data_IF_625018264313
#
_entry.id   IF_625018264313
#
_cell.length_a   1.000
_cell.length_b   1.000
_cell.length_c   1.000
_cell.angle_alpha   90.00
_cell.angle_beta   90.00
_cell.angle_gamma   90.00
#
_symmetry.space_group_name_H-M   'P 1'
#
loop_
_entity.id
_entity.type
_entity.pdbx_description
1 polymer ?
#
# COMPACT_ATOMS: atom_id res chain seq x y z
N UNK A 1 -8.15 0.04 -17.44
CA UNK A 1 -8.71 0.91 -18.03
C UNK A 1 -8.56 2.27 -17.03
N UNK A 2 -9.05 1.92 -16.19
CA UNK A 2 -9.17 2.75 -14.22
C UNK A 2 -7.98 3.76 -14.35
N UNK A 3 -6.36 2.30 -14.11
CA UNK A 3 -5.30 3.03 -13.91
C UNK A 3 -4.87 3.47 -14.82
N UNK A 4 -5.07 3.28 -16.19
CA UNK A 4 -4.36 4.22 -17.39
C UNK A 4 -4.64 5.43 -17.31
N UNK A 5 -5.79 5.86 -17.25
CA UNK A 5 -6.79 6.92 -17.51
C UNK A 5 -6.39 8.05 -16.09
N UNK A 6 -6.35 7.42 -15.19
CA UNK A 6 -5.82 7.86 -13.59
C UNK A 6 -4.37 8.28 -13.55
N UNK A 7 -3.67 8.10 -14.14
CA UNK A 7 -2.15 7.60 -14.16
C UNK A 7 -1.79 8.84 -15.85
N UNK A 8 -2.13 8.48 -16.83
CA UNK A 8 -1.74 9.53 -17.17
C UNK A 8 -2.86 10.69 -18.10
N UNK A 9 -3.47 10.52 -17.92
CA UNK A 9 -5.18 11.32 -18.06
C UNK A 9 -6.03 10.83 -19.76
N UNK A 10 -6.12 11.99 -20.46
CA UNK A 10 -6.50 11.61 -22.08
C UNK A 10 -5.02 11.35 -22.67
N UNK A 11 -5.54 9.69 -22.92
CA UNK A 11 -4.66 8.81 -24.04
C UNK A 11 -4.99 7.51 -24.44
N UNK A 12 -4.52 6.97 -25.38
CA UNK A 12 -5.25 6.16 -26.39
C UNK A 12 -6.15 5.55 -25.30
N UNK A 13 -7.47 5.21 -26.21
CA UNK A 13 -8.29 4.23 -25.57
C UNK A 13 -8.67 2.94 -26.88
N UNK A 14 -8.19 1.86 -26.74
CA UNK A 14 -8.23 0.67 -27.37
C UNK A 14 -9.90 0.16 -26.80
N UNK A 15 -10.58 -0.39 -27.20
CA UNK A 15 -11.74 -1.19 -27.05
C UNK A 15 -11.39 -2.58 -28.20
N UNK A 16 -11.24 -2.47 -29.19
CA UNK A 16 -10.41 -3.71 -30.12
C UNK A 16 -9.41 -4.33 -30.01
N UNK A 17 -8.78 -5.32 -30.36
CA UNK A 17 -7.25 -5.99 -30.29
C UNK A 17 -6.99 -5.47 -31.54
N UNK A 18 -5.79 -4.92 -31.38
CA UNK A 18 -4.97 -4.24 -32.07
C UNK A 18 -4.33 -5.51 -33.12
N UNK A 19 -4.76 -5.94 -34.61
CA UNK A 19 -4.40 -6.88 -35.61
C UNK A 19 -2.90 -6.31 -36.26
N UNK A 20 -2.79 -5.19 -36.01
CA UNK A 20 -1.37 -4.59 -36.52
C UNK A 20 -0.79 -3.70 -36.32
N UNK A 21 0.11 -3.01 -36.94
CA UNK A 21 0.72 -2.09 -36.29
C UNK A 21 0.19 -0.84 -36.45
N UNK A 22 0.36 -0.11 -35.51
CA UNK A 22 -0.49 1.53 -35.46
C UNK A 22 0.47 2.09 -34.94
N UNK A 23 0.75 2.95 -36.10
CA UNK A 23 2.06 4.26 -36.07
C UNK A 23 1.78 5.36 -35.42
N UNK A 24 -0.02 5.46 -35.43
CA UNK A 24 -0.52 6.85 -35.15
C UNK A 24 -1.33 6.83 -33.89
N UNK A 25 -1.58 7.93 -32.87
CA UNK A 25 -2.05 7.57 -31.38
C UNK A 25 -2.89 8.92 -31.99
N UNK A 26 -3.85 8.87 -31.03
CA UNK A 26 -5.23 9.59 -31.15
C UNK A 26 -5.50 9.89 -29.51
N UNK A 27 -5.47 10.40 -28.53
CA UNK A 27 -6.11 11.08 -27.35
C UNK A 27 -7.91 10.75 -26.91
N UNK A 28 -8.17 10.19 -26.80
CA UNK A 28 -9.15 9.75 -25.79
C UNK A 28 -9.74 10.24 -24.78
N UNK A 29 -10.59 10.94 -24.03
CA UNK A 29 -10.95 12.27 -22.96
C UNK A 29 -11.32 10.93 -21.78
N UNK A 30 -10.89 11.26 -20.67
CA UNK A 30 -11.07 10.47 -19.35
C UNK A 30 -12.53 10.00 -19.22
N UNK A 31 -13.50 11.25 -20.07
CA UNK A 31 -14.80 10.77 -19.75
C UNK A 31 -15.02 9.63 -20.89
N UNK A 32 -14.83 9.36 -22.15
CA UNK A 32 -14.73 8.14 -22.54
C UNK A 32 -13.83 7.23 -22.26
N UNK A 33 -12.95 6.61 -21.19
CA UNK A 33 -12.44 6.15 -20.85
C UNK A 33 -13.74 5.84 -19.86
N UNK A 34 -14.33 6.45 -18.95
CA UNK A 34 -14.85 6.39 -17.73
C UNK A 34 -16.20 5.45 -18.10
N UNK A 35 -16.97 6.25 -19.13
CA UNK A 35 -18.09 5.56 -20.36
C UNK A 35 -17.74 3.89 -20.31
N UNK A 36 -16.79 3.72 -21.15
CA UNK A 36 -16.25 2.19 -21.14
C UNK A 36 -16.29 1.30 -19.85
N UNK A 37 -15.59 2.01 -18.73
CA UNK A 37 -15.15 1.31 -17.61
C UNK A 37 -16.49 1.13 -16.89
N UNK A 38 -17.54 2.01 -16.82
CA UNK A 38 -18.81 1.76 -16.38
C UNK A 38 -19.85 0.86 -17.30
N UNK A 39 -19.82 0.88 -18.20
CA UNK A 39 -20.55 0.30 -19.10
C UNK A 39 -19.68 -1.56 -19.12
N UNK A 40 -18.95 -1.31 -18.96
CA UNK A 40 -18.22 -3.17 -18.71
C UNK A 40 -18.20 -3.70 -17.49
N UNK A 41 -18.52 -2.56 -16.52
CA UNK A 41 -18.26 -2.86 -14.90
C UNK A 41 -20.16 -2.86 -14.50
N UNK A 42 -20.95 -2.70 -15.54
CA UNK A 42 -22.53 -2.61 -15.45
C UNK A 42 -22.36 -4.59 -15.80
N UNK A 43 -22.08 -4.83 -17.04
CA UNK A 43 -22.28 -6.12 -17.77
C UNK A 43 -21.36 -6.81 -16.46
N UNK A 44 -20.03 -6.31 -16.22
CA UNK A 44 -20.00 -7.28 -15.45
C UNK A 44 -20.34 -7.59 -13.52
N UNK A 45 -21.10 -7.11 -13.08
CA UNK A 45 -22.52 -6.67 -11.61
C UNK A 45 -22.99 -7.52 -12.44
N UNK A 46 -24.07 -7.47 -13.52
CA UNK A 46 -25.35 -8.00 -13.62
C UNK A 46 -24.68 -9.39 -14.08
N UNK A 47 -23.93 -9.94 -14.74
CA UNK A 47 -23.63 -11.48 -15.52
C UNK A 47 -22.67 -12.21 -14.58
N UNK A 48 -21.74 -11.82 -13.60
CA UNK A 48 -20.85 -12.99 -13.00
C UNK A 48 -21.92 -12.96 -11.57
N UNK A 49 -21.38 -14.33 -10.97
CA UNK A 49 -21.85 -15.07 -10.21
C UNK A 49 -21.21 -14.68 -8.59
N UNK A 50 -22.53 -14.09 -7.52
CA UNK A 50 -21.63 -13.51 -6.53
C UNK A 50 -20.99 -14.33 -6.16
N UNK A 51 -19.70 -14.32 -4.94
CA UNK A 51 -18.84 -15.07 -4.43
C UNK A 51 -17.80 -13.94 -4.18
N UNK A 52 -16.89 -14.74 -3.26
CA UNK A 52 -15.29 -14.14 -3.37
C UNK A 52 -14.32 -14.92 -4.77
N UNK A 53 -13.64 -14.01 -4.46
CA UNK A 53 -12.55 -14.66 -6.00
C UNK A 53 -11.80 -15.57 -5.66
N UNK A 54 -11.72 -16.98 -6.29
CA UNK A 54 -10.76 -18.08 -5.56
C UNK A 54 -10.12 -17.97 -7.11
N UNK A 55 -8.62 -18.67 -7.12
CA UNK A 55 -7.93 -18.78 -8.02
C UNK A 55 -7.34 -17.54 -8.66
N UNK A 56 -7.45 -16.26 -8.60
CA UNK A 56 -7.92 -14.92 -9.38
C UNK A 56 -8.53 -14.98 -10.09
N UNK A 57 -9.59 -15.64 -9.98
CA UNK A 57 -11.15 -15.27 -11.31
C UNK A 57 -11.87 -14.16 -10.86
N UNK A 58 -12.59 -13.62 -11.72
CA UNK A 58 -13.38 -12.62 -11.15
C UNK A 58 -14.66 -12.80 -10.59
N UNK A 59 -14.98 -12.40 -9.95
CA UNK A 59 -16.62 -12.55 -9.56
C UNK A 59 -17.90 -11.16 -9.38
N UNK A 60 -18.55 -11.37 -9.03
CA UNK A 60 -19.29 -10.41 -8.91
C UNK A 60 -19.18 -9.72 -7.89
N UNK A 61 -18.34 -9.69 -6.78
CA UNK A 61 -17.95 -8.52 -5.59
C UNK A 61 -17.13 -8.39 -5.67
N UNK A 62 -16.45 -8.89 -6.94
CA UNK A 62 -15.02 -8.70 -7.39
C UNK A 62 -15.61 -7.11 -8.42
N UNK A 63 -16.44 -7.18 -9.52
CA UNK A 63 -17.00 -6.15 -10.11
C UNK A 63 -17.35 -4.94 -9.14
N UNK A 64 -18.12 -5.47 -8.35
CA UNK A 64 -19.15 -4.21 -7.40
C UNK A 64 -17.76 -3.28 -6.89
N UNK A 65 -16.87 -4.10 -5.97
CA UNK A 65 -15.75 -3.66 -5.79
C UNK A 65 -14.86 -2.78 -6.73
N UNK A 66 -14.74 -3.21 -7.46
CA UNK A 66 -13.82 -2.11 -8.76
C UNK A 66 -15.33 -0.95 -9.32
N UNK A 67 -16.23 -1.37 -9.41
CA UNK A 67 -16.93 -0.01 -9.56
C UNK A 67 -17.57 1.03 -8.72
N UNK A 68 -17.49 0.38 -7.38
CA UNK A 68 -17.58 1.28 -6.21
C UNK A 68 -15.65 1.97 -5.96
N UNK A 69 -14.59 1.25 -6.48
CA UNK A 69 -13.56 2.76 -6.40
C UNK A 69 -13.94 3.55 -7.60
N UNK A 70 -14.34 3.09 -8.20
CA UNK A 70 -14.53 4.28 -9.79
C UNK A 70 -15.63 4.89 -9.79
N UNK A 71 -16.46 4.72 -8.92
CA UNK A 71 -17.49 5.35 -8.85
C UNK A 71 -17.06 6.45 -8.05
N UNK A 72 -16.68 6.38 -7.24
CA UNK A 72 -15.55 7.33 -5.89
C UNK A 72 -15.03 8.39 -6.22
N UNK A 73 -13.98 7.34 -7.81
CA UNK A 73 -12.70 7.95 -7.95
C UNK A 73 -13.61 9.08 -9.05
N UNK A 74 -14.63 9.10 -9.70
CA UNK A 74 -14.74 9.97 -10.62
C UNK A 74 -16.27 10.49 -9.84
N UNK A 75 -16.34 10.62 -8.95
CA UNK A 75 -17.75 11.79 -7.99
C UNK A 75 -16.75 12.45 -7.18
N UNK A 76 -15.08 12.17 -6.92
CA UNK A 76 -14.05 13.01 -6.46
C UNK A 76 -13.66 14.66 -7.65
N UNK A 77 -13.97 14.08 -9.10
CA UNK A 77 -13.71 15.10 -10.43
C UNK A 77 -14.62 15.66 -10.37
N UNK A 78 -15.91 14.60 -10.82
CA UNK A 78 -17.23 15.48 -11.41
C UNK A 78 -17.83 16.36 -10.24
N UNK A 79 -17.49 16.24 -8.56
CA UNK A 79 -19.11 16.45 -8.14
C UNK A 79 -20.61 15.73 -8.49
N UNK A 80 -20.96 14.72 -8.63
CA UNK A 80 -21.91 13.81 -8.68
C UNK A 80 -22.44 13.40 -8.34
N UNK A 81 -23.46 13.78 -7.02
CA UNK A 81 -23.57 13.51 -6.42
C UNK A 81 -24.71 11.73 -6.42
N UNK A 82 -25.06 11.06 -7.61
CA UNK A 82 -25.56 9.58 -8.30
C UNK A 82 -23.85 8.49 -7.83
N UNK A 83 -22.90 9.02 -8.55
CA UNK A 83 -22.04 8.70 -8.16
C UNK A 83 -21.00 8.07 -6.75
N UNK A 84 -21.49 9.48 -6.16
CA UNK A 84 -21.32 8.62 -4.24
C UNK A 84 -22.30 7.94 -3.73
N UNK A 85 -23.93 8.46 -4.23
CA UNK A 85 -24.44 7.15 -3.48
C UNK A 85 -24.26 6.04 -4.17
N UNK A 86 -24.14 5.85 -5.82
CA UNK A 86 -23.29 4.61 -6.18
C UNK A 86 -22.62 3.68 -5.48
N UNK A 87 -21.26 4.94 -5.24
CA UNK A 87 -20.43 3.55 -4.29
C UNK A 87 -20.37 3.44 -2.94
N UNK A 88 -21.27 4.13 -2.37
CA UNK A 88 -21.43 3.77 -0.84
C UNK A 88 -22.58 2.79 -1.39
N UNK A 89 -23.56 2.42 -2.20
CA UNK A 89 -24.46 1.04 -2.26
C UNK A 89 -23.37 -0.19 -2.55
N UNK A 90 -22.59 -0.36 -3.26
CA UNK A 90 -22.15 -1.17 -3.80
C UNK A 90 -21.13 -1.74 -3.16
N UNK A 91 -20.19 -0.83 -2.03
CA UNK A 91 -19.05 -0.83 -1.26
C UNK A 91 -20.41 -1.32 0.51
N UNK A 92 -21.20 -1.18 0.42
CA UNK A 92 -22.01 -1.59 1.28
C UNK A 92 -22.87 -3.03 0.74
N UNK A 93 -22.85 -2.87 -0.11
CA UNK A 93 -23.66 -4.67 -0.55
C UNK A 93 -22.76 -5.59 -0.45
N UNK A 94 -21.19 -5.23 0.01
CA UNK A 94 -20.40 -6.04 -0.21
C UNK A 94 -20.05 -6.63 1.36
N UNK A 95 -19.69 -5.36 1.80
CA UNK A 95 -19.67 -5.15 3.78
C UNK A 95 -21.08 -6.10 4.54
N UNK A 96 -22.43 -5.97 3.51
CA UNK A 96 -23.28 -6.88 4.30
C UNK A 96 -23.36 -7.63 4.09
N UNK A 97 -22.84 -8.16 2.88
CA UNK A 97 -22.83 -10.09 2.30
C UNK A 97 -22.42 -10.92 3.45
N UNK A 98 -21.42 -10.52 4.14
CA UNK A 98 -21.22 -12.01 5.17
C UNK A 98 -20.02 -12.66 4.62
N UNK A 99 -19.59 -12.59 3.45
CA UNK A 99 -18.62 -13.58 2.44
C UNK A 99 -17.24 -12.67 3.06
N UNK A 100 -17.10 -11.31 3.71
CA UNK A 100 -16.23 -11.29 3.89
C UNK A 100 -15.66 -10.93 5.21
N UNK A 101 -15.23 -10.92 6.03
CA UNK A 101 -15.02 -10.88 7.99
C UNK A 101 -13.61 -10.16 7.91
N UNK A 102 -13.48 -9.62 8.93
CA UNK A 102 -11.81 -9.29 9.55
C UNK A 102 -11.08 -10.29 10.50
N UNK A 103 -10.23 -10.09 10.55
CA UNK A 103 -9.44 -11.26 11.63
C UNK A 103 -9.31 -10.30 12.85
N UNK A 104 -9.71 -11.23 13.92
CA UNK A 104 -9.85 -10.98 15.36
C UNK A 104 -8.29 -10.18 15.58
N UNK A 105 -7.39 -10.69 15.65
CA UNK A 105 -5.78 -10.24 15.85
C UNK A 105 -5.63 -9.69 14.24
N UNK A 106 -4.90 -9.07 14.06
CA UNK A 106 -4.15 -8.10 12.53
C UNK A 106 -3.32 -8.76 12.15
N UNK A 107 -2.43 -9.68 13.16
CA UNK A 107 -1.55 -10.77 12.73
C UNK A 107 -1.87 -11.52 11.65
N UNK A 108 -2.74 -12.23 12.13
CA UNK A 108 -3.51 -13.55 11.05
C UNK A 108 -3.98 -12.96 9.59
N UNK A 109 -4.31 -11.53 9.76
CA UNK A 109 -4.30 -10.96 8.05
C UNK A 109 -2.76 -11.17 6.95
N UNK A 110 -2.07 -11.08 7.95
CA UNK A 110 -0.81 -10.89 7.57
C UNK A 110 0.32 -12.31 7.59
N UNK A 111 -0.60 -13.29 8.60
CA UNK A 111 0.12 -14.60 8.40
C UNK A 111 0.35 -15.35 7.14
N UNK A 112 1.55 -15.64 6.95
CA UNK A 112 1.59 -16.98 5.61
C UNK A 112 0.78 -17.76 5.59
N UNK A 113 0.63 -17.90 6.42
CA UNK A 113 -0.69 -19.36 6.22
C UNK A 113 -2.29 -19.09 5.51
N UNK A 114 -2.39 -17.49 5.92
CA UNK A 114 -3.40 -16.28 5.31
C UNK A 114 -2.65 -15.88 3.91
N UNK A 115 -1.86 -15.95 2.75
CA UNK A 115 -1.65 -15.18 1.91
C UNK A 115 -2.61 -15.21 1.03
N UNK A 116 -2.91 -16.64 0.76
CA UNK A 116 -3.82 -16.83 -0.45
C UNK A 116 -4.99 -15.96 -0.38
N UNK A 117 -5.37 -14.84 -1.50
CA UNK A 117 -6.26 -14.41 -1.43
C UNK A 117 -7.82 -14.85 -1.61
N UNK A 118 -8.30 -15.90 -1.69
CA UNK A 118 -8.85 -16.97 -2.01
C UNK A 118 -9.55 -17.68 -0.83
N UNK A 119 -8.95 -17.27 -0.01
CA UNK A 119 -8.98 -18.00 1.38
C UNK A 119 -9.12 -17.04 2.48
N UNK A 120 -8.14 -16.08 1.99
CA UNK A 120 -8.21 -15.04 3.18
C UNK A 120 -9.16 -14.45 3.43
N UNK A 121 -9.47 -14.00 4.29
CA UNK A 121 -11.28 -13.29 5.30
C UNK A 121 -11.71 -12.55 4.92
N UNK A 122 -10.59 -11.51 4.69
CA UNK A 122 -10.66 -9.99 4.06
C UNK A 122 -10.27 -9.52 2.44
N UNK A 123 -9.89 -10.51 2.12
CA UNK A 123 -9.16 -10.32 0.56
C UNK A 123 -10.75 -10.36 -0.50
N UNK A 124 -10.65 -9.52 -1.35
CA UNK A 124 -11.93 -9.34 -2.35
C UNK A 124 -11.54 -9.85 -3.66
N UNK A 125 -10.12 -9.27 -3.86
CA UNK A 125 -9.28 -9.43 -4.97
C UNK A 125 -7.94 -9.41 -5.08
N UNK A 126 -6.94 -10.42 -5.60
CA UNK A 126 -5.66 -10.42 -5.81
C UNK A 126 -5.19 -11.13 -6.89
N UNK A 127 -4.02 -10.61 -6.46
CA UNK A 127 -2.72 -11.42 -7.99
C UNK A 127 -2.17 -12.11 -7.58
N UNK A 128 -2.24 -13.62 -7.62
CA UNK A 128 -1.90 -14.63 -7.36
C UNK A 128 -0.56 -14.41 -7.75
N UNK A 129 0.22 -15.31 -6.54
CA UNK A 129 1.75 -15.75 -7.00
C UNK A 129 2.25 -16.92 -6.53
N UNK A 130 3.03 -17.76 -7.08
CA UNK A 130 3.59 -19.22 -6.57
C UNK A 130 4.75 -19.31 -5.95
N UNK A 131 5.15 -20.21 -5.80
CA UNK A 131 6.82 -20.78 -5.61
C UNK A 131 7.39 -21.38 -6.87
N UNK A 132 6.54 -21.24 -7.80
CA UNK A 132 6.99 -21.80 -9.43
C UNK A 132 7.53 -20.34 -10.27
N UNK A 133 8.77 -20.56 -10.22
CA UNK A 133 9.30 -18.87 -11.69
C UNK A 133 8.65 -19.22 -12.91
N UNK A 134 8.59 -20.70 -13.26
CA UNK A 134 7.70 -20.83 -14.62
C UNK A 134 6.01 -20.31 -14.27
N UNK A 135 5.35 -20.56 -13.62
CA UNK A 135 4.05 -20.30 -13.40
C UNK A 135 3.94 -18.37 -13.23
N UNK A 136 4.55 -18.08 -12.08
CA UNK A 136 4.71 -16.45 -12.03
C UNK A 136 5.15 -15.75 -13.29
N UNK A 137 5.82 -16.38 -14.73
CA UNK A 137 6.17 -15.81 -15.98
C UNK A 137 5.51 -16.45 -17.38
N UNK A 138 3.97 -16.99 -16.81
CA UNK A 138 3.10 -17.40 -18.02
C UNK A 138 3.62 -16.34 -18.90
N UNK A 139 3.39 -15.36 -18.79
CA UNK A 139 3.16 -14.54 -19.62
C UNK A 139 4.57 -13.92 -20.70
N UNK A 140 5.53 -13.75 -19.97
CA UNK A 140 6.67 -13.65 -20.49
C UNK A 140 7.69 -14.48 -19.95
N UNK A 141 8.46 -15.61 -20.98
CA UNK A 141 9.24 -16.54 -20.28
C UNK A 141 10.58 -16.05 -20.62
N UNK A 142 11.12 -15.12 -20.75
CA UNK A 142 12.64 -14.06 -20.72
C UNK A 142 12.07 -13.66 -19.10
N UNK A 143 11.31 -13.24 -18.73
CA UNK A 143 11.53 -12.19 -17.72
C UNK A 143 12.02 -13.61 -16.31
N UNK A 144 12.94 -12.86 -15.51
CA UNK A 144 13.56 -13.77 -14.54
C UNK A 144 13.04 -12.77 -13.14
N UNK A 145 12.54 -14.10 -12.45
CA UNK A 145 12.73 -12.71 -10.72
C UNK A 145 11.16 -12.38 -10.90
N UNK A 146 10.00 -13.16 -11.34
CA UNK A 146 8.99 -12.26 -11.37
C UNK A 146 7.63 -12.82 -10.75
N UNK A 147 8.10 -13.30 -9.25
CA UNK A 147 7.27 -12.80 -7.93
C UNK A 147 6.81 -12.06 -7.05
N UNK A 148 6.18 -11.91 -6.45
CA UNK A 148 5.97 -10.50 -5.52
C UNK A 148 7.09 -10.34 -4.71
N UNK A 149 7.73 -9.15 -4.90
CA UNK A 149 8.95 -8.35 -4.55
C UNK A 149 8.36 -7.52 -3.37
N UNK A 150 7.30 -8.03 -2.50
CA UNK A 150 7.19 -6.67 -1.15
C UNK A 150 7.45 -7.76 -0.36
N UNK A 151 8.52 -8.46 -0.33
CA UNK A 151 9.56 -8.97 0.60
C UNK A 151 10.53 -8.53 0.69
N UNK A 152 11.36 -7.78 -0.33
CA UNK A 152 12.84 -7.49 -0.17
C UNK A 152 12.44 -5.50 -0.30
N UNK A 153 11.67 -4.91 -1.08
CA UNK A 153 11.71 -3.75 -1.35
C UNK A 153 11.26 -2.80 -0.05
N UNK A 154 10.94 -3.22 1.06
CA UNK A 154 10.82 -2.05 2.18
C UNK A 154 11.71 -2.75 3.19
N UNK A 155 12.75 -3.76 3.30
CA UNK A 155 13.64 -4.39 3.90
C UNK A 155 14.87 -3.12 4.16
N UNK A 156 15.09 -2.71 5.63
CA UNK A 156 16.43 -2.05 5.71
C UNK A 156 17.60 -3.01 5.69
N UNK A 157 18.92 -1.82 5.54
CA UNK A 157 20.20 -2.66 5.40
C UNK A 157 20.93 -2.59 7.20
N UNK A 158 20.48 -4.55 7.29
CA UNK A 158 20.67 -4.75 8.58
C UNK A 158 21.82 -5.92 8.73
N UNK A 159 22.02 -6.17 7.39
CA UNK A 159 23.14 -7.24 7.19
C UNK A 159 24.80 -7.07 7.18
N UNK A 160 24.95 -5.91 6.91
CA UNK A 160 26.53 -5.47 8.14
C UNK A 160 26.59 -5.15 9.76
N UNK A 161 25.41 -4.91 10.44
CA UNK A 161 25.01 -4.47 11.42
C UNK A 161 26.20 -5.99 11.99
N UNK A 162 26.92 -5.77 13.38
CA UNK A 162 27.52 -6.36 14.17
C UNK A 162 26.40 -7.56 14.58
N UNK A 163 26.21 -9.21 14.60
CA UNK A 163 25.43 -9.94 15.19
C UNK A 163 24.99 -10.48 13.88
N UNK A 164 24.64 -9.45 13.01
CA UNK A 164 23.49 -9.65 11.94
C UNK A 164 24.30 -10.22 10.69
N UNK A 165 23.67 -11.32 10.02
CA UNK A 165 23.58 -11.94 8.89
C UNK A 165 22.44 -11.66 8.34
N UNK A 166 22.27 -12.29 6.76
CA UNK A 166 21.18 -12.63 5.95
C UNK A 166 20.82 -13.53 6.46
N UNK A 167 19.43 -13.88 6.60
CA UNK A 167 18.31 -15.10 6.53
C UNK A 167 17.14 -14.78 5.94
N UNK A 168 16.06 -15.95 6.32
CA UNK A 168 15.43 -15.96 5.53
C UNK A 168 14.24 -15.15 6.23
N UNK A 169 14.21 -15.17 6.97
CA UNK A 169 13.35 -14.26 8.54
C UNK A 169 13.47 -12.82 8.18
N UNK A 170 14.11 -12.38 7.93
CA UNK A 170 14.89 -11.04 7.61
C UNK A 170 14.71 -10.52 6.20
N UNK A 171 15.23 -11.53 5.06
CA UNK A 171 15.05 -11.47 4.05
C UNK A 171 16.28 -10.45 2.94
N UNK A 172 16.26 -10.44 1.77
CA UNK A 172 17.43 -9.34 1.21
C UNK A 172 17.18 -8.18 1.44
N UNK A 173 17.78 -7.07 1.92
CA UNK A 173 17.55 -5.70 1.90
C UNK A 173 17.98 -5.00 0.85
N UNK A 174 16.43 -4.54 -0.25
CA UNK A 174 16.65 -3.53 -1.11
C UNK A 174 16.53 -2.29 -0.92
N UNK A 175 15.80 -2.33 0.33
CA UNK A 175 15.91 -0.33 0.96
C UNK A 175 15.36 0.68 0.11
N UNK A 176 14.39 0.22 -0.76
CA UNK A 176 13.85 0.94 -2.07
C UNK A 176 12.76 1.69 -1.39
N UNK A 177 11.57 1.45 -0.54
CA UNK A 177 11.20 1.89 0.32
C UNK A 177 11.24 2.37 2.03
N UNK A 178 11.39 3.88 2.62
CA UNK A 178 10.84 4.11 3.77
C UNK A 178 10.01 4.56 3.97
N UNK A 179 9.16 3.98 5.46
CA UNK A 179 8.37 5.05 5.49
C UNK A 179 8.62 6.31 6.09
N UNK A 180 7.57 7.32 5.52
CA UNK A 180 7.67 8.88 6.07
C UNK A 180 7.58 8.88 8.12
N UNK A 181 8.07 9.93 8.46
CA UNK A 181 7.72 10.18 10.08
C UNK A 181 6.50 10.60 10.14
N UNK A 182 6.43 10.80 9.58
CA UNK A 182 4.44 11.18 9.15
C UNK A 182 3.74 9.72 9.55
N UNK A 183 3.76 9.11 8.82
CA UNK A 183 3.23 7.33 8.66
C UNK A 183 3.32 6.76 10.46
N UNK A 184 4.56 6.85 10.51
CA UNK A 184 5.14 6.17 11.86
C UNK A 184 4.41 6.61 12.91
N UNK A 185 4.38 8.45 13.02
CA UNK A 185 3.52 9.03 13.97
C UNK A 185 1.53 8.74 14.18
N UNK A 186 1.11 7.87 12.82
CA UNK A 186 -0.16 8.00 12.67
C UNK A 186 -0.67 7.02 13.78
N UNK A 187 -0.14 6.39 14.17
CA UNK A 187 -0.65 5.12 14.92
C UNK A 187 -0.12 5.40 16.49
N UNK A 188 -1.53 5.01 17.29
CA UNK A 188 -1.50 5.19 18.78
C UNK A 188 -1.14 3.50 19.12
N UNK A 189 -0.26 2.86 19.28
CA UNK A 189 0.45 1.64 19.74
C UNK A 189 0.14 1.39 21.21
N UNK A 190 -0.79 2.04 22.03
CA UNK A 190 -1.68 1.76 23.05
C UNK A 190 -3.02 1.11 22.87
N UNK A 191 -3.69 1.64 21.55
CA UNK A 191 -4.78 1.14 21.48
C UNK A 191 -5.21 0.38 19.79
N UNK A 192 -4.35 0.50 19.27
CA UNK A 192 -3.84 0.36 18.13
C UNK A 192 -2.91 -0.96 17.45
N UNK A 193 -3.18 -2.35 17.43
CA UNK A 193 -2.81 -3.11 17.04
C UNK A 193 -1.74 -3.52 15.69
N UNK A 194 -2.00 -2.63 14.50
CA UNK A 194 -1.64 -2.67 13.46
C UNK A 194 -0.27 -2.21 13.36
N UNK A 195 0.48 -1.07 14.29
CA UNK A 195 1.63 -1.03 14.38
C UNK A 195 2.63 -2.11 14.62
N UNK A 196 2.82 -3.06 15.61
CA UNK A 196 3.40 -3.93 15.91
C UNK A 196 3.32 -5.29 14.90
N UNK A 197 2.22 -5.23 13.70
CA UNK A 197 2.32 -6.07 12.24
C UNK A 197 2.82 -5.73 11.51
N UNK A 198 2.65 -4.26 11.09
CA UNK A 198 3.07 -3.63 10.05
C UNK A 198 4.66 -3.44 9.73
N UNK A 199 4.99 -3.00 10.84
CA UNK A 199 6.34 -2.45 10.87
C UNK A 199 7.40 -3.39 12.08
N UNK A 200 8.40 -3.64 11.81
CA UNK A 200 9.60 -4.20 12.32
C UNK A 200 10.42 -3.19 12.90
N UNK A 201 10.75 -3.26 14.10
CA UNK A 201 11.54 -1.99 14.60
C UNK A 201 12.90 -2.55 15.68
N UNK A 202 12.84 -4.03 15.86
CA UNK A 202 14.29 -4.67 16.66
C UNK A 202 14.23 -5.72 15.77
N UNK A 203 15.83 -6.11 15.52
CA UNK A 203 16.47 -7.33 15.30
C UNK A 203 17.20 -8.01 16.01
N UNK A 204 17.37 -9.62 15.86
CA UNK A 204 18.19 -9.95 16.94
C UNK A 204 19.16 -10.78 16.07
N UNK A 205 20.38 -10.54 17.07
CA UNK A 205 21.93 -11.19 16.14
C UNK A 205 21.33 -12.87 16.24
N UNK A 206 21.70 -12.79 14.87
CA UNK A 206 21.51 -14.43 14.30
C UNK A 206 22.47 -15.20 13.70
N UNK A 207 24.01 -14.67 13.93
CA UNK A 207 25.13 -14.98 13.80
C UNK A 207 25.90 -15.95 14.74
N UNK A 208 25.96 -17.31 14.60
CA UNK A 208 26.34 -18.46 15.64
C UNK A 208 27.54 -19.19 15.01
N UNK A 209 28.40 -19.07 15.50
CA UNK A 209 29.33 -17.73 17.07
C UNK A 209 29.29 -16.81 16.29
N UNK A 210 29.28 -15.36 17.13
CA UNK A 210 29.41 -13.97 17.01
C UNK A 210 31.16 -14.11 16.56
N UNK A 211 31.36 -13.36 15.69
CA UNK A 211 32.39 -12.91 15.51
C UNK A 211 33.41 -12.22 16.78
N UNK A 212 34.53 -11.93 16.64
CA UNK A 212 35.18 -11.50 17.17
C UNK A 212 34.91 -10.05 16.95
N UNK A 213 35.15 -9.33 15.90
CA UNK A 213 35.01 -8.17 15.19
C UNK A 213 33.21 -7.59 16.14
N UNK A 214 31.90 -8.52 16.22
CA UNK A 214 30.68 -7.97 16.50
C UNK A 214 30.64 -8.21 18.28
N UNK A 215 31.95 -8.57 18.70
CA UNK A 215 31.90 -8.88 20.11
C UNK A 215 32.81 -7.29 20.45
N UNK A 216 33.43 -6.89 19.82
CA UNK A 216 34.47 -5.49 19.42
C UNK A 216 33.94 -4.24 19.75
N UNK A 217 32.65 -4.53 18.80
CA UNK A 217 31.63 -3.37 18.95
C UNK A 217 30.40 -3.13 19.67
N UNK A 218 30.31 -4.55 20.41
CA UNK A 218 29.32 -5.07 21.36
C UNK A 218 29.35 -5.87 22.42
N UNK A 219 30.74 -5.72 23.32
CA UNK A 219 31.20 -6.92 23.92
C UNK A 219 30.17 -7.50 25.30
N UNK A 220 28.75 -6.93 25.16
CA UNK A 220 27.79 -8.24 26.44
C UNK A 220 26.72 -8.68 24.97
N UNK A 221 26.87 -8.54 23.82
CA UNK A 221 25.75 -8.68 22.91
C UNK A 221 25.93 -10.78 23.02
N UNK A 222 25.07 -11.47 23.23
CA UNK A 222 25.25 -13.26 22.26
C UNK A 222 24.08 -13.28 21.31
N UNK A 223 24.51 -14.39 20.52
CA UNK A 223 23.30 -14.93 20.11
C UNK A 223 22.04 -14.63 20.33
N UNK A 224 21.04 -13.97 19.20
CA UNK A 224 19.58 -13.90 20.22
C UNK A 224 18.85 -13.05 20.94
N UNK A 225 20.41 -11.88 21.12
CA UNK A 225 19.89 -10.78 21.68
C UNK A 225 19.71 -10.16 20.47
N UNK A 226 19.07 -9.00 21.40
CA UNK A 226 18.73 -7.76 20.30
C UNK A 226 19.97 -7.04 19.94
N UNK A 227 20.39 -6.86 18.30
CA UNK A 227 21.12 -6.38 17.67
C UNK A 227 21.00 -4.88 17.32
N UNK A 228 19.86 -5.12 16.57
CA UNK A 228 19.00 -3.49 16.07
C UNK A 228 17.82 -3.26 16.46
N UNK A 229 17.70 -2.06 17.39
CA UNK A 229 16.63 -1.61 17.67
C UNK A 229 16.90 -0.02 17.38
N UNK A 230 15.32 0.50 16.95
CA UNK A 230 14.64 1.19 15.96
C UNK A 230 13.38 2.21 16.92
N UNK A 231 14.07 3.22 17.24
CA UNK A 231 13.00 4.04 18.23
C UNK A 231 12.49 4.79 17.20
N UNK A 232 10.75 4.81 16.86
CA UNK A 232 9.82 6.15 16.69
C UNK A 232 10.25 7.76 17.64
N UNK A 233 10.61 7.19 18.85
CA UNK A 233 10.70 8.52 19.50
C UNK A 233 12.11 8.73 20.28
N UNK A 234 12.49 10.00 20.59
CA UNK A 234 13.45 10.33 21.09
C UNK A 234 14.12 9.12 22.42
N UNK A 235 15.31 8.48 22.07
CA UNK A 235 15.40 7.50 23.13
C UNK A 235 16.65 8.69 24.49
N UNK A 236 16.25 8.22 25.28
CA UNK A 236 16.71 8.95 26.92
C UNK A 236 18.34 8.74 26.99
N UNK A 237 19.30 9.51 27.57
CA UNK A 237 20.37 9.24 27.94
C UNK A 237 20.70 7.29 28.17
N UNK A 238 20.32 7.40 29.14
CA UNK A 238 20.25 6.06 30.08
C UNK A 238 19.93 5.00 29.11
N UNK A 239 18.79 5.10 27.85
CA UNK A 239 18.89 4.03 27.07
C UNK A 239 20.17 3.98 25.95
N UNK A 240 20.55 5.45 25.83
CA UNK A 240 22.02 4.97 24.73
C UNK A 240 23.06 4.74 25.55
N UNK A 241 23.03 4.91 26.96
CA UNK A 241 24.47 4.66 27.51
C UNK A 241 24.03 3.15 27.74
N UNK A 242 22.95 2.69 28.19
CA UNK A 242 22.43 0.59 28.14
C UNK A 242 22.80 0.44 26.83
N UNK A 243 22.28 0.79 25.83
CA UNK A 243 22.77 0.19 24.24
C UNK A 243 24.01 0.17 23.78
N UNK A 244 24.79 0.83 24.56
CA UNK A 244 26.15 1.09 23.66
C UNK A 244 27.10 0.02 23.81
N UNK A 245 26.51 -1.02 24.81
CA UNK A 245 27.65 -2.09 24.80
C UNK A 245 27.37 -3.69 24.31
N UNK A 246 25.83 -3.08 23.81
CA UNK A 246 24.98 -3.97 23.67
C UNK A 246 24.20 -4.68 22.55
N UNK A 247 23.95 -3.51 21.38
CA UNK A 247 23.11 -3.50 20.64
C UNK A 247 23.53 -2.17 19.92
N UNK A 248 22.80 -2.22 18.87
CA UNK A 248 22.71 -0.62 17.62
C UNK A 248 21.51 -0.03 18.28
N UNK A 249 21.53 0.78 18.68
CA UNK A 249 20.34 1.90 18.88
C UNK A 249 19.80 2.89 18.29
N UNK A 250 18.76 3.20 17.23
CA UNK A 250 18.67 4.37 17.06
C UNK A 250 17.58 4.82 17.06
N UNK A 251 17.97 6.41 17.60
CA UNK A 251 16.24 6.90 17.52
C UNK A 251 15.60 7.57 16.53
N UNK A 252 14.46 8.33 16.73
CA UNK A 252 14.08 9.12 15.79
C UNK A 252 14.65 10.34 15.18
N UNK A 253 15.92 10.76 15.96
CA UNK A 253 16.28 12.10 15.25
C UNK A 253 17.87 11.65 14.55
N UNK A 254 18.08 10.24 14.87
CA UNK A 254 19.08 9.45 14.00
C UNK A 254 18.74 9.38 12.93
N UNK A 255 17.39 8.89 12.44
CA UNK A 255 16.68 8.61 11.12
C UNK A 255 16.03 9.65 10.54
N UNK A 256 15.81 10.48 10.88
CA UNK A 256 14.73 12.09 10.73
C UNK A 256 15.42 13.08 11.18
N UNK A 257 14.86 14.11 10.43
CA UNK A 257 15.35 15.65 11.07
C UNK A 257 14.03 16.17 11.50
N UNK A 258 14.00 16.79 12.13
CA UNK A 258 12.73 17.89 12.76
C UNK A 258 11.84 17.64 12.27
N UNK A 259 11.63 18.21 10.81
CA UNK A 259 10.62 18.61 9.87
C UNK A 259 10.30 16.73 9.36
N UNK A 260 10.91 15.77 9.40
CA UNK A 260 10.78 14.58 8.93
C UNK A 260 11.59 14.07 8.10
N UNK A 261 12.61 14.66 7.60
CA UNK A 261 13.27 14.33 6.31
C UNK A 261 14.19 12.93 6.87
N UNK A 262 14.41 12.38 6.26
CA UNK A 262 15.32 11.12 6.08
C UNK A 262 16.68 11.48 5.86
N UNK A 263 17.61 11.12 7.22
CA UNK A 263 18.55 11.23 6.97
C UNK A 263 19.31 10.33 7.08
N UNK A 264 18.95 9.30 7.46
CA UNK A 264 19.42 7.95 7.25
C UNK A 264 19.20 7.20 6.75
N UNK A 265 19.09 6.29 5.26
CA UNK A 265 18.21 5.89 4.29
C UNK A 265 18.50 3.84 4.63
N UNK A 266 19.69 4.34 5.21
CA UNK A 266 20.05 2.44 5.26
C UNK A 266 19.50 1.93 6.24
N UNK A 267 19.01 2.64 7.42
CA UNK A 267 18.28 2.16 8.69
C UNK A 267 17.29 2.97 9.08
N UNK A 268 16.08 1.97 9.12
CA UNK A 268 14.50 2.75 9.72
C UNK A 268 14.05 1.47 9.75
N UNK A 269 13.12 2.30 10.73
CA UNK A 269 11.43 0.93 10.68
C UNK A 269 10.81 0.37 10.00
N UNK A 270 11.39 -0.70 9.46
CA UNK A 270 10.64 -1.48 8.36
C UNK A 270 9.65 -1.78 8.15
N UNK A 271 8.76 -1.89 6.79
CA UNK A 271 7.26 -2.12 6.94
C UNK A 271 7.38 -3.88 6.63
N UNK A 272 6.86 -4.46 7.11
CA UNK A 272 7.20 -5.77 7.52
C UNK A 272 6.28 -6.78 7.19
N UNK A 273 4.74 -6.36 7.10
CA UNK A 273 3.42 -7.01 7.05
C UNK A 273 3.45 -7.98 5.71
N UNK A 274 4.65 -7.61 4.73
CA UNK A 274 4.15 -8.59 3.47
C UNK A 274 6.06 -9.27 3.51
N UNK A 275 6.25 -9.91 5.00
CA UNK A 275 7.12 -10.97 5.54
C UNK A 275 6.80 -12.38 4.85
N UNK A 276 7.91 -12.86 4.01
CA UNK A 276 7.35 -14.40 3.73
C UNK A 276 8.78 -15.58 4.45
N UNK A 277 8.13 -16.20 6.14
CA UNK A 277 9.30 -16.88 6.52
C UNK A 277 9.84 -17.86 5.75
N UNK A 278 8.56 -18.41 4.44
CA UNK A 278 8.81 -19.55 3.88
C UNK A 278 9.73 -19.38 2.57
N UNK A 279 10.02 -18.22 2.39
CA UNK A 279 10.39 -17.62 1.19
C UNK A 279 12.06 -18.48 0.50
N UNK A 280 12.50 -18.58 -0.53
CA UNK A 280 14.15 -19.59 -0.39
C UNK A 280 14.95 -18.36 0.08
N UNK A 281 16.29 -18.51 0.69
CA UNK A 281 17.48 -18.30 1.42
C UNK A 281 17.47 -16.96 -0.12
N UNK A 282 17.89 -15.80 0.38
CA UNK A 282 18.66 -14.55 -0.63
C UNK A 282 17.80 -14.30 -1.48
N UNK A 283 16.27 -15.03 -2.06
CA UNK A 283 15.60 -14.66 -3.16
C UNK A 283 15.07 -13.37 -3.13
N UNK A 284 14.48 -12.56 -3.96
CA UNK A 284 13.95 -11.39 -4.18
C UNK A 284 12.42 -11.37 -4.13
N UNK A 285 11.76 -12.22 -4.26
CA UNK A 285 10.28 -12.36 -4.86
C UNK A 285 9.61 -13.78 -3.43
N UNK A 286 8.60 -13.82 -3.26
CA UNK A 286 7.87 -15.05 -2.79
C UNK A 286 6.51 -15.08 -3.58
N UNK A 287 6.09 -16.34 -2.73
CA UNK A 287 4.39 -16.85 -3.28
C UNK A 287 3.28 -16.04 -2.64
N UNK A 288 3.26 -15.07 -1.44
CA UNK A 288 2.29 -14.61 -0.88
C UNK A 288 1.68 -14.02 -2.08
N UNK A 289 0.54 -13.63 -2.76
CA UNK A 289 -0.75 -12.90 -2.99
C UNK A 289 -0.61 -11.29 -2.96
N UNK A 290 -0.60 -10.78 -3.63
CA UNK A 290 -0.69 -9.31 -3.66
C UNK A 290 -2.57 -8.79 -3.86
N UNK A 291 -2.71 -8.24 -2.35
CA UNK A 291 -4.10 -7.83 -2.29
C UNK A 291 -4.07 -6.96 -3.20
N UNK A 292 -5.38 -6.76 -4.01
CA UNK A 292 -5.23 -5.31 -4.87
C UNK A 292 -6.81 -4.45 -4.68
N UNK A 293 -7.40 -5.47 -3.64
CA UNK A 293 -9.18 -4.71 -2.79
C UNK A 293 -9.27 -5.38 -1.60
N UNK A 294 -9.52 -4.91 -0.82
CA UNK A 294 -9.55 -6.03 0.66
C UNK A 294 -10.71 -4.94 1.51
N UNK A 295 -11.18 -5.80 2.38
CA UNK A 295 -12.77 -5.53 2.88
C UNK A 295 -12.85 -3.74 3.52
N UNK A 296 -11.50 -3.53 4.13
CA UNK A 296 -11.28 -2.53 4.97
C UNK A 296 -11.44 -1.18 3.82
N UNK A 297 -11.20 -1.17 2.45
CA UNK A 297 -10.99 -0.56 1.36
C UNK A 297 -12.79 -0.32 0.92
N UNK A 298 -13.57 -1.33 1.23
CA UNK A 298 -15.12 -0.67 1.25
C UNK A 298 -15.98 0.17 2.47
N UNK A 299 -15.56 -0.23 3.65
CA UNK A 299 -15.56 0.84 4.81
C UNK A 299 -15.48 2.54 4.51
N UNK A 300 -14.20 2.20 3.62
CA UNK A 300 -13.54 3.77 3.36
C UNK A 300 -14.53 4.30 2.34
N UNK A 301 -14.56 3.75 1.26
CA UNK A 301 -15.25 4.13 0.02
C UNK A 301 -16.84 4.54 0.53
N UNK A 302 -18.07 3.70 1.35
CA UNK A 302 -18.84 3.86 2.08
C UNK A 302 -18.85 5.13 2.64
N UNK A 303 -17.93 4.93 3.73
CA UNK A 303 -17.81 6.41 4.85
C UNK A 303 -17.20 7.59 3.85
N UNK A 304 -16.85 7.46 3.03
CA UNK A 304 -16.16 8.95 2.26
C UNK A 304 -17.19 9.02 1.53
N UNK A 305 -17.93 8.64 0.94
CA UNK A 305 -18.89 8.61 -0.25
C UNK A 305 -20.56 9.57 0.79
N UNK A 306 -20.70 8.89 1.93
CA UNK A 306 -21.56 9.74 2.64
C UNK A 306 -21.19 10.64 3.48
N UNK A 307 -20.31 10.78 3.45
CA UNK A 307 -19.66 12.36 4.37
C UNK A 307 -20.53 13.60 4.05
N UNK A 308 -21.11 13.85 3.17
CA UNK A 308 -21.84 14.94 3.07
C UNK A 308 -23.67 14.97 2.96
N UNK A 309 -23.85 13.55 2.95
CA UNK A 309 -24.93 13.30 2.55
C UNK A 309 -25.37 12.27 4.22
N UNK A 310 -24.91 11.83 4.88
CA UNK A 310 -25.07 10.59 5.66
C UNK A 310 -23.98 10.75 6.43
N UNK A 311 -23.72 11.63 7.28
CA UNK A 311 -22.69 11.72 8.36
C UNK A 311 -22.54 10.52 9.63
N UNK A 312 -23.91 10.82 9.89
CA UNK A 312 -24.28 9.48 11.18
C UNK A 312 -23.62 8.26 10.69
N UNK A 313 -24.18 7.70 10.17
CA UNK A 313 -23.92 6.48 9.23
C UNK A 313 -22.39 6.01 8.27
N UNK A 314 -22.09 7.42 8.31
CA UNK A 314 -20.34 7.03 7.60
C UNK A 314 -19.54 6.92 8.82
N UNK A 315 -20.07 7.61 9.81
CA UNK A 315 -19.33 7.57 11.54
C UNK A 315 -19.50 6.03 12.20
N UNK A 316 -20.73 5.45 11.86
CA UNK A 316 -21.12 4.16 12.35
C UNK A 316 -20.46 3.26 11.44
N UNK A 317 -19.78 3.39 10.25
CA UNK A 317 -19.01 2.36 9.72
C UNK A 317 -17.54 2.71 9.66
N UNK A 318 -17.18 3.69 9.97
CA UNK A 318 -16.11 3.97 10.46
C UNK A 318 -15.40 3.07 11.81
N UNK A 319 -16.70 3.67 13.02
CA UNK A 319 -15.99 3.20 14.22
C UNK A 319 -16.36 1.16 14.35
N UNK A 320 -17.20 0.84 13.27
CA UNK A 320 -17.26 -0.82 12.90
C UNK A 320 -15.66 -1.21 12.62
N UNK A 321 -14.83 -0.61 11.55
CA UNK A 321 -14.24 -0.94 11.04
C UNK A 321 -12.62 -0.71 12.41
N UNK A 322 -12.55 0.55 12.95
CA UNK A 322 -11.82 1.14 13.61
C UNK A 322 -11.59 -0.12 15.05
N UNK A 323 -13.13 -0.45 15.51
CA UNK A 323 -12.56 -1.14 16.51
C UNK A 323 -12.65 -2.66 16.33
N UNK A 324 -12.28 -3.10 15.09
CA UNK A 324 -11.69 -4.86 14.96
C UNK A 324 -10.33 -4.32 14.74
N UNK A 325 -9.66 -3.07 14.88
CA UNK A 325 -8.41 -3.07 14.48
C UNK A 325 -7.80 -2.61 16.01
N UNK A 326 -8.67 -2.44 16.86
CA UNK A 326 -7.98 -1.91 18.07
C UNK A 326 -7.49 -3.23 19.09
N UNK A 327 -6.97 -2.82 19.86
CA UNK A 327 -5.93 -4.29 21.05
C UNK A 327 -7.32 -4.62 21.75
N UNK A 328 -7.78 -5.92 21.80
CA UNK A 328 -8.54 -6.25 22.92
C UNK A 328 -9.03 -5.28 24.42
N UNK A 329 -9.90 -5.14 24.44
CA UNK A 329 -10.64 -4.25 25.26
C UNK A 329 -10.44 -2.77 25.31
N UNK A 330 -9.69 -2.27 24.30
CA UNK A 330 -9.52 -0.72 23.75
C UNK A 330 -10.34 -0.43 22.75
N UNK A 331 -11.05 -1.42 22.10
CA UNK A 331 -12.34 -1.06 20.91
C UNK A 331 -12.84 0.00 20.47
N UNK A 332 -13.60 0.67 22.51
CA UNK A 332 -14.27 1.73 22.41
C UNK A 332 -13.07 3.12 22.33
N UNK A 333 -11.76 3.12 22.67
CA UNK A 333 -10.85 3.88 22.83
C UNK A 333 -10.13 4.36 21.08
N UNK A 334 -10.93 3.14 20.31
CA UNK A 334 -10.54 3.73 18.65
C UNK A 334 -11.71 4.48 17.86
N UNK A 335 -13.44 4.80 18.83
CA UNK A 335 -14.19 5.21 18.14
C UNK A 335 -14.09 7.03 18.04
N UNK A 336 -14.92 7.25 17.34
CA UNK A 336 -14.66 8.46 16.32
C UNK A 336 -15.86 9.26 16.86
N UNK A 337 -15.90 10.41 16.75
CA UNK A 337 -17.13 11.16 16.60
C UNK A 337 -17.61 12.08 15.56
N UNK A 338 -18.93 12.25 15.21
CA UNK A 338 -19.01 13.07 13.97
C UNK A 338 -17.90 14.18 13.36
N UNK A 339 -17.78 14.84 14.64
CA UNK A 339 -16.89 16.27 14.24
C UNK A 339 -15.46 15.73 14.00
N UNK A 340 -14.81 14.11 14.48
CA UNK A 340 -13.71 14.13 14.08
C UNK A 340 -13.42 13.62 12.87
N UNK A 341 -14.90 12.84 11.96
CA UNK A 341 -14.59 12.21 10.49
C UNK A 341 -14.93 13.21 9.50
N UNK A 342 -13.52 13.66 9.11
CA UNK A 342 -13.08 14.15 8.07
C UNK A 342 -12.60 13.64 6.92
N UNK A 343 -12.30 14.14 5.62
CA UNK A 343 -11.50 13.75 4.69
C UNK A 343 -9.90 13.19 4.70
N UNK A 344 -9.66 14.23 5.56
CA UNK A 344 -8.03 13.87 6.27
C UNK A 344 -8.10 12.75 7.42
N UNK A 345 -9.12 12.84 7.81
CA UNK A 345 -9.45 11.67 8.84
C UNK A 345 -9.30 10.13 8.09
N UNK A 346 -10.04 10.15 6.66
CA UNK A 346 -10.36 8.75 6.32
C UNK A 346 -9.00 8.87 5.54
N UNK A 347 -8.09 9.50 4.57
CA UNK A 347 -6.41 9.81 4.05
C UNK A 347 -5.74 8.96 5.01
N UNK A 348 -5.51 9.30 6.39
CA UNK A 348 -5.04 9.07 7.61
C UNK A 348 -5.28 7.82 7.75
N UNK A 349 -6.34 6.99 7.92
CA UNK A 349 -6.89 5.72 7.56
C UNK A 349 -6.66 5.05 7.04
N UNK A 350 -6.81 5.20 6.15
CA UNK A 350 -6.61 4.52 4.65
C UNK A 350 -4.74 4.47 4.34
N UNK A 351 -4.23 5.57 5.34
CA UNK A 351 -2.39 5.00 5.18
C UNK A 351 -2.16 4.05 6.41
N UNK A 352 -2.59 4.15 7.41
CA UNK A 352 -2.78 2.87 8.63
C UNK A 352 -3.02 1.60 7.67
N UNK A 353 -4.45 1.40 7.21
CA UNK A 353 -4.13 0.21 6.65
C UNK A 353 -3.82 -0.08 5.63
N UNK A 354 -3.85 0.84 4.35
CA UNK A 354 -3.18 0.34 2.82
C UNK A 354 -1.89 0.60 2.80
N UNK A 355 -0.84 1.24 3.85
CA UNK A 355 0.35 1.47 3.82
C UNK A 355 1.05 0.10 2.50
N UNK A 356 1.78 0.87 1.68
CA UNK A 356 2.48 -0.30 1.01
C UNK A 356 1.58 -1.35 -0.18
N UNK A 357 0.41 -0.89 0.11
CA UNK A 357 -0.71 -1.73 -1.07
C UNK A 357 -0.81 -0.58 -2.33
N UNK A 358 0.35 -0.02 -2.41
CA UNK A 358 0.35 1.15 -4.07
C UNK A 358 -1.14 1.98 -4.50
N UNK A 359 -1.75 1.95 -3.16
CA UNK A 359 -3.12 3.10 -3.54
C UNK A 359 -3.19 4.23 -3.12
N UNK A 360 -2.12 5.12 -1.98
CA UNK A 360 -1.93 6.06 -1.65
C UNK A 360 -2.10 7.37 -2.39
N UNK A 361 -1.31 7.61 -3.89
CA UNK A 361 -1.35 8.14 -4.42
C UNK A 361 -2.27 8.45 -5.47
N UNK A 362 -2.81 7.66 -5.74
CA UNK A 362 -4.55 7.45 -6.54
C UNK A 362 -5.58 8.24 -4.87
N UNK A 363 -5.32 8.13 -3.94
CA UNK A 363 -6.19 8.23 -3.11
C UNK A 363 -5.94 9.85 -2.50
N UNK A 364 -4.58 10.41 -2.56
CA UNK A 364 -4.26 11.66 -2.80
C UNK A 364 -4.83 12.28 -3.84
N UNK A 365 -4.47 11.94 -5.08
CA UNK A 365 -5.03 12.65 -6.11
C UNK A 365 -6.54 13.11 -6.56
N UNK A 366 -6.94 11.81 -6.54
CA UNK A 366 -8.47 11.88 -6.39
C UNK A 366 -9.46 12.92 -5.20
N UNK A 367 -8.75 13.04 -4.19
CA UNK A 367 -9.11 13.97 -3.39
C UNK A 367 -8.58 15.28 -3.38
N UNK A 368 -7.90 15.92 -4.35
CA UNK A 368 -6.94 16.90 -4.39
C UNK A 368 -5.98 17.44 -3.29
N UNK A 369 -5.62 16.15 -2.66
CA UNK A 369 -4.47 16.24 -1.66
C UNK A 369 -3.42 15.79 -2.05
N UNK A 370 -2.80 15.72 -3.00
CA UNK A 370 -1.63 15.05 -3.82
C UNK A 370 -0.65 16.22 -2.91
N UNK A 371 -0.77 17.21 -3.89
CA UNK A 371 0.25 18.35 -3.40
C UNK A 371 0.49 19.30 -2.23
N UNK A 372 -0.40 19.29 -1.46
CA UNK A 372 -0.20 19.62 -0.02
C UNK A 372 0.07 18.10 1.07
N UNK A 373 -0.51 17.08 0.59
CA UNK A 373 0.26 16.14 1.62
C UNK A 373 1.23 15.64 1.35
N UNK A 374 1.99 16.20 -0.09
CA UNK A 374 3.67 15.80 -0.59
C UNK A 374 4.20 16.53 0.64
N UNK A 375 3.98 18.04 0.09
CA UNK A 375 4.58 18.96 1.10
C UNK A 375 4.76 19.19 2.37
N UNK A 376 3.66 18.91 2.62
CA UNK A 376 3.52 18.31 4.36
C UNK A 376 4.39 17.78 4.89
N UNK A 377 4.46 15.53 4.10
CA UNK A 377 4.78 14.55 4.59
C UNK A 377 5.68 14.49 4.07
N UNK A 378 6.48 14.65 2.97
CA UNK A 378 7.45 13.63 2.07
C UNK A 378 8.39 14.94 1.82
N UNK A 379 9.20 15.16 2.58
CA UNK A 379 10.58 15.97 2.73
C UNK A 379 11.45 15.93 1.44
N UNK A 380 11.41 14.83 0.95
CA UNK A 380 12.64 14.42 -0.18
C UNK A 380 11.88 15.10 -1.32
N UNK A 381 10.38 15.39 -1.51
CA UNK A 381 9.50 15.94 -2.60
C UNK A 381 9.02 16.82 -2.80
N UNK A 382 8.82 17.89 -1.24
CA UNK A 382 7.85 19.15 -0.99
C UNK A 382 8.51 20.15 -1.78
N UNK A 383 10.00 20.24 -2.17
CA UNK A 383 10.44 21.08 -2.98
C UNK A 383 10.26 21.24 -4.67
N UNK A 384 10.18 19.82 -4.83
CA UNK A 384 9.70 19.84 -6.55
C UNK A 384 8.58 19.11 -6.95
N UNK A 385 7.27 18.97 -5.82
CA UNK A 385 5.88 18.57 -6.13
C UNK A 385 5.39 19.95 -6.86
N UNK A 386 4.93 19.67 -7.82
CA UNK A 386 3.35 20.62 -8.54
C UNK A 386 2.54 20.21 -8.71
N UNK A 387 1.32 21.26 -9.03
CA UNK A 387 -0.19 20.54 -9.65
C UNK A 387 0.01 19.51 -10.90
N UNK A 388 1.23 19.73 -11.78
CA UNK A 388 0.89 18.61 -12.90
C UNK A 388 1.42 17.54 -12.75
N UNK A 389 1.94 17.21 -11.65
CA UNK A 389 2.09 15.53 -10.86
C UNK A 389 0.81 14.80 -10.71
N UNK A 390 -0.11 15.75 -10.48
CA UNK A 390 -1.36 14.97 -10.68
C UNK A 390 -1.68 13.73 -11.81
N UNK A 391 -0.99 14.04 -12.69
CA UNK A 391 -0.49 13.29 -13.76
C UNK A 391 0.77 12.57 -14.05
N UNK A 392 1.14 11.69 -14.50
CA UNK A 392 2.11 11.15 -14.84
C UNK A 392 2.79 11.76 -16.48
N UNK A 393 4.44 11.79 -16.36
CA UNK A 393 4.54 11.91 -17.85
C UNK A 393 4.24 10.57 -19.17
N UNK A 394 4.20 11.03 -20.34
CA UNK A 394 3.80 9.44 -21.35
C UNK A 394 5.30 9.50 -21.21
N UNK A 395 5.30 7.69 -21.04
CA UNK A 395 6.99 7.25 -21.34
C UNK A 395 7.27 8.05 -22.84
N UNK A 396 8.88 7.79 -22.84
CA UNK A 396 9.42 9.04 -24.00
C UNK A 396 8.70 7.77 -24.97
N UNK A 397 9.56 6.23 -25.16
CA UNK A 397 9.09 5.17 -25.95
C UNK A 397 8.30 5.55 -26.55
N UNK A 398 6.65 5.63 -26.00
CA UNK A 398 5.47 6.08 -26.94
C UNK A 398 5.18 7.58 -27.42
N UNK A 399 5.97 8.24 -27.09
CA UNK A 399 6.23 9.30 -27.94
C UNK A 399 6.96 9.28 -29.49
N UNK A 400 8.07 8.32 -28.76
CA UNK A 400 9.17 8.43 -30.05
C UNK A 400 8.22 7.35 -30.99
N UNK A 401 7.83 6.29 -30.84
CA UNK A 401 6.65 5.17 -31.01
C UNK A 401 5.92 6.11 -32.36
N UNK A 402 5.04 7.09 -32.25
CA UNK A 402 4.43 7.26 -33.11
C UNK A 402 4.69 8.56 -34.52
N UNK A 403 3.71 8.74 -34.87
CA UNK A 403 3.79 9.35 -36.60
C UNK A 403 3.50 10.76 -36.20
N UNK A 404 2.52 11.04 -35.41
CA UNK A 404 1.40 12.20 -35.41
C UNK A 404 2.00 12.72 -34.42
N UNK A 405 3.53 13.17 -34.13
CA UNK A 405 4.13 13.82 -32.59
C UNK A 405 3.50 15.21 -32.22
N UNK A 406 2.70 15.59 -33.28
CA UNK A 406 2.05 17.81 -33.21
C UNK A 406 0.84 16.86 -32.56
N UNK A 407 0.27 15.71 -32.82
CA UNK A 407 -1.10 15.73 -31.81
C UNK A 407 -0.93 15.12 -30.62
N UNK A 408 -0.03 13.73 -30.42
CA UNK A 408 0.14 13.08 -29.30
C UNK A 408 1.63 13.17 -28.89
N UNK A 409 1.65 14.24 -27.91
CA UNK A 409 2.33 15.41 -27.07
C UNK A 409 2.69 14.90 -25.83
N UNK A 410 3.48 15.18 -25.00
CA UNK A 410 3.51 15.06 -23.92
C UNK A 410 2.64 15.50 -22.89
N UNK A 411 2.38 15.01 -21.71
CA UNK A 411 1.19 15.89 -20.44
C UNK A 411 1.80 17.19 -20.28
N UNK A 412 0.97 18.06 -19.71
CA UNK A 412 1.01 19.44 -19.83
C UNK A 412 2.40 19.87 -18.17
N UNK A 413 3.54 20.82 -18.21
CA UNK A 413 4.12 20.75 -17.47
C UNK A 413 5.59 20.00 -17.42
N UNK A 414 5.19 18.78 -17.89
CA UNK A 414 6.19 17.84 -18.75
C UNK A 414 7.29 18.70 -19.79
N UNK A 415 8.46 18.87 -19.52
CA UNK A 415 9.43 18.88 -20.70
C UNK A 415 9.63 17.95 -21.68
N UNK A 416 10.09 18.04 -22.99
CA UNK A 416 10.10 16.82 -24.37
C UNK A 416 11.25 16.00 -23.80
#
# INVERSE_FOLDING_TARGET
>A
MWLITETWGDVVLNTEPITGAVTEAHRSSVEDFYKVIFDDLDVAVNQLAPGKSTDGRITQDVAKAFKARACLTRACATGEASLYAEAAVLAKDIINSQRYSFYTDYSDMWDIANCDGGTNKEAIFSINYTNSELENNAFDATATNSGNKGIVDFVMKYDKEAGMERDVLNARPFQRYMPSRYLLQLYNENIDQRYKVTFKDAWYANKNPLSESDLKVYPLMATGDTAIYIMKTAATDSQKVWASKRYRLLDVNDVYTSEGKAILRSQFVEMHKFADPTAVYNQDWCQRDAFVIRLPEMYFIAAEAMLQTNKQEAVDLMNEFLMKRAIPGKENDMKITESELTIDFILDERARELCGEQIRWFDLKRTKKLVEYVKLHNMDAKDNIQEYHMLRPIPQNQLDAVTNKDEFTQNPGYTK
#
